data_IF_606730252932
#
_entry.id   IF_606730252932
#
_cell.length_a   1.000
_cell.length_b   1.000
_cell.length_c   1.000
_cell.angle_alpha   90.00
_cell.angle_beta   90.00
_cell.angle_gamma   90.00
#
_symmetry.space_group_name_H-M   'P 1'
#
loop_
_entity.id
_entity.type
_entity.pdbx_description
1 polymer ?
#
# COMPACT_ATOMS: atom_id res chain seq x y z
N UNK A 1 23.94 -30.65 43.78
CA UNK A 1 23.74 -29.54 43.98
C UNK A 1 24.23 -28.70 43.00
N UNK A 2 23.19 -28.10 42.51
CA UNK A 2 21.91 -26.63 42.30
C UNK A 2 23.28 -25.94 42.16
N UNK A 3 23.44 -24.85 41.34
CA UNK A 3 22.10 -24.03 41.09
C UNK A 3 22.25 -23.25 39.38
N UNK A 4 20.64 -23.02 39.19
CA UNK A 4 20.66 -22.68 37.90
C UNK A 4 20.16 -21.26 37.97
N UNK A 5 21.62 -20.58 37.14
CA UNK A 5 21.57 -19.12 36.74
C UNK A 5 20.51 -18.99 35.29
N UNK A 6 19.24 -18.41 35.58
CA UNK A 6 18.36 -17.99 34.84
C UNK A 6 18.38 -16.67 34.52
N UNK A 7 19.17 -16.18 33.29
CA UNK A 7 19.22 -14.93 32.95
C UNK A 7 17.97 -14.70 32.28
N UNK A 8 17.23 -13.84 32.35
CA UNK A 8 16.09 -13.46 32.09
C UNK A 8 16.51 -12.30 30.79
N UNK A 9 15.79 -11.76 29.26
CA UNK A 9 15.92 -11.15 28.93
C UNK A 9 15.21 -9.79 28.68
N UNK A 10 16.27 -8.69 28.03
CA UNK A 10 15.32 -7.22 27.67
C UNK A 10 15.77 -7.30 25.87
N UNK A 11 14.76 -7.85 25.73
CA UNK A 11 14.68 -7.66 23.79
C UNK A 11 14.05 -6.26 23.78
N UNK A 12 15.19 -5.23 23.51
CA UNK A 12 14.83 -4.12 22.87
C UNK A 12 13.92 -4.09 21.65
N UNK A 13 12.57 -3.85 21.87
CA UNK A 13 12.02 -3.76 20.44
C UNK A 13 12.04 -2.49 20.66
N UNK A 14 12.99 -1.87 19.57
CA UNK A 14 12.37 -0.58 18.58
C UNK A 14 11.38 -0.48 18.23
N UNK A 15 10.28 0.02 18.73
CA UNK A 15 9.42 0.22 18.11
C UNK A 15 9.22 2.04 17.78
N UNK A 16 9.57 2.27 16.87
CA UNK A 16 9.36 3.61 16.93
C UNK A 16 9.39 4.04 15.05
N UNK A 17 7.99 4.49 14.79
CA UNK A 17 7.67 4.90 13.67
C UNK A 17 6.49 4.80 13.33
N UNK A 18 5.61 3.75 13.89
CA UNK A 18 4.77 3.75 13.11
C UNK A 18 3.54 5.08 13.34
N UNK A 19 3.86 5.77 12.10
CA UNK A 19 3.01 6.98 11.84
C UNK A 19 2.02 6.15 10.85
N UNK A 20 0.85 5.80 12.24
CA UNK A 20 -0.38 5.28 11.49
C UNK A 20 -0.89 7.04 11.57
N UNK A 21 -0.95 7.12 9.99
CA UNK A 21 -1.79 7.74 8.62
C UNK A 21 -2.64 6.99 9.13
N UNK A 22 -3.62 7.70 10.20
CA UNK A 22 -5.35 7.19 10.13
C UNK A 22 -5.81 7.85 8.77
N UNK A 23 -5.80 7.35 8.05
CA UNK A 23 -6.59 7.71 6.88
C UNK A 23 -8.51 7.37 7.33
N UNK A 24 -8.54 8.44 7.21
CA UNK A 24 -10.32 8.78 7.44
C UNK A 24 -10.83 7.71 6.82
N UNK A 25 -11.23 6.46 6.95
CA UNK A 25 -11.95 6.04 6.31
C UNK A 25 -13.46 6.20 5.96
N UNK A 26 -13.42 6.79 4.60
CA UNK A 26 -15.36 7.35 4.46
C UNK A 26 -16.18 6.07 4.20
N UNK A 27 -17.09 6.37 4.19
CA UNK A 27 -18.10 5.18 4.03
C UNK A 27 -17.95 4.68 3.24
N UNK A 28 -18.15 3.10 3.33
CA UNK A 28 -17.89 2.47 2.28
C UNK A 28 -19.84 2.10 1.85
N UNK A 29 -19.95 1.70 0.66
CA UNK A 29 -21.19 1.56 0.01
C UNK A 29 -21.14 -0.31 0.21
N UNK A 30 -22.82 -0.90 0.56
CA UNK A 30 -22.72 -1.85 0.47
C UNK A 30 -22.05 -3.06 -0.81
N UNK A 31 -20.98 -3.89 -0.65
CA UNK A 31 -20.81 -4.16 -1.68
C UNK A 31 -19.89 -3.82 -2.58
N UNK A 32 -19.17 -2.45 -2.13
CA UNK A 32 -18.12 -2.14 -2.27
C UNK A 32 -16.69 -2.56 -1.37
N UNK A 33 -15.34 -2.81 -2.15
CA UNK A 33 -14.38 -2.77 -1.12
C UNK A 33 -13.68 -1.35 -0.19
N UNK A 34 -13.17 -1.50 0.47
CA UNK A 34 -12.40 -0.45 1.36
C UNK A 34 -11.43 0.50 0.84
N UNK A 35 -10.79 1.30 1.01
CA UNK A 35 -9.71 2.07 1.20
C UNK A 35 -8.33 0.53 1.21
N UNK A 36 -8.77 0.18 2.01
CA UNK A 36 -6.89 -0.82 2.44
C UNK A 36 -6.96 -1.92 1.75
N UNK A 37 -8.93 -2.59 1.28
CA UNK A 37 -8.39 -3.40 0.18
C UNK A 37 -8.37 -3.02 -1.08
N UNK A 38 -8.44 -1.94 -1.74
CA UNK A 38 -7.63 -1.00 -2.66
C UNK A 38 -6.79 -1.04 -2.74
N UNK A 39 -5.85 -0.34 -1.46
CA UNK A 39 -3.76 -0.65 -1.74
C UNK A 39 -3.73 -1.72 -2.26
N UNK A 40 -4.40 -2.90 -0.89
CA UNK A 40 -4.02 -4.32 -1.35
C UNK A 40 -3.27 -5.02 -2.64
N UNK A 41 -4.81 -4.66 -3.30
CA UNK A 41 -5.27 -5.02 -5.05
C UNK A 41 -4.12 -4.49 -5.87
N UNK A 42 -4.05 -2.63 -5.85
CA UNK A 42 -3.10 -2.39 -6.66
C UNK A 42 -1.61 -2.69 -6.26
N UNK A 43 -1.30 -2.92 -5.27
CA UNK A 43 0.11 -3.61 -4.61
C UNK A 43 0.42 -5.05 -5.54
N UNK A 44 -0.62 -5.80 -4.93
CA UNK A 44 -0.63 -6.99 -5.84
C UNK A 44 -0.65 -6.81 -6.93
N UNK A 45 -1.23 -6.04 -8.35
CA UNK A 45 -1.52 -5.81 -9.19
C UNK A 45 0.13 -5.28 -9.98
N UNK A 46 0.48 -4.79 -9.13
CA UNK A 46 1.91 -4.20 -9.46
C UNK A 46 3.37 -4.98 -9.38
N UNK A 47 2.88 -5.98 -8.61
CA UNK A 47 3.95 -7.55 -8.63
C UNK A 47 3.26 -8.55 -9.35
N UNK A 48 2.36 -8.05 -9.65
CA UNK A 48 1.95 -9.78 -10.98
C UNK A 48 2.34 -9.07 -12.22
N UNK A 49 2.95 -7.74 -12.64
CA UNK A 49 3.21 -7.33 -13.99
C UNK A 49 4.45 -7.35 -13.70
N UNK A 50 4.95 -7.91 -12.49
CA UNK A 50 6.41 -7.38 -12.50
C UNK A 50 7.19 -6.03 -11.85
N UNK A 51 6.68 -5.16 -11.54
CA UNK A 51 6.75 -3.70 -11.41
C UNK A 51 6.71 -3.28 -9.67
N UNK A 52 7.23 -4.73 -9.28
CA UNK A 52 7.57 -4.07 -7.64
C UNK A 52 8.53 -3.21 -7.37
N UNK A 53 9.33 -2.35 -8.14
CA UNK A 53 10.00 -1.20 -8.09
C UNK A 53 9.35 -0.11 -7.79
N UNK A 54 7.61 0.09 -7.73
CA UNK A 54 6.94 1.01 -7.76
C UNK A 54 6.29 0.50 -6.38
N UNK A 55 6.24 -0.27 -5.83
CA UNK A 55 5.36 -0.93 -4.90
C UNK A 55 5.58 -0.52 -3.52
N UNK A 56 7.10 0.30 -3.52
CA UNK A 56 7.33 0.93 -2.15
C UNK A 56 7.28 2.59 -2.62
N UNK A 57 6.78 2.88 -3.32
CA UNK A 57 6.41 4.36 -3.78
C UNK A 57 5.53 4.87 -2.92
N UNK A 58 5.40 6.16 -2.54
CA UNK A 58 4.25 6.72 -1.80
C UNK A 58 2.56 6.64 -2.19
N UNK A 59 2.02 6.30 -1.82
CA UNK A 59 0.23 5.86 -2.73
C UNK A 59 -0.22 7.06 -2.22
N UNK A 60 -0.86 7.44 -3.47
CA UNK A 60 -2.12 7.93 -2.60
C UNK A 60 -3.48 7.34 -3.31
N UNK A 61 -4.47 7.37 -3.11
CA UNK A 61 -6.09 6.69 -3.51
C UNK A 61 -6.53 8.05 -4.05
N UNK A 62 -7.82 7.93 -4.67
CA UNK A 62 -8.79 8.30 -5.25
C UNK A 62 -9.56 7.81 -5.14
N UNK A 63 -11.11 8.53 -4.60
CA UNK A 63 -12.54 7.86 -5.07
C UNK A 63 -12.81 8.66 -6.13
N UNK A 64 -13.37 7.36 -7.13
CA UNK A 64 -14.39 7.57 -8.24
C UNK A 64 -15.49 6.86 -8.04
N UNK A 65 -16.85 7.09 -8.46
CA UNK A 65 -17.76 6.60 -8.40
C UNK A 65 -17.70 4.92 -8.58
N UNK A 66 -17.78 4.24 -9.27
CA UNK A 66 -17.26 2.96 -9.30
C UNK A 66 -15.96 2.20 -9.34
N UNK A 67 -14.65 3.46 -9.43
CA UNK A 67 -13.52 2.98 -9.86
C UNK A 67 -12.39 3.49 -8.28
N UNK A 68 -11.86 2.72 -7.91
CA UNK A 68 -10.64 3.11 -6.90
C UNK A 68 -9.34 3.41 -7.76
N UNK A 69 -8.80 4.45 -7.84
CA UNK A 69 -7.33 4.62 -8.40
C UNK A 69 -6.43 4.76 -7.41
N UNK A 70 -5.30 3.64 -7.52
CA UNK A 70 -4.24 4.17 -6.39
C UNK A 70 -2.86 4.61 -7.09
N UNK A 71 -2.57 5.41 -6.70
CA UNK A 71 -1.36 6.34 -7.55
C UNK A 71 0.10 6.55 -6.74
N UNK A 72 0.86 5.95 -7.10
CA UNK A 72 2.58 5.81 -6.72
C UNK A 72 2.98 6.78 -7.34
N UNK A 73 3.71 7.77 -6.24
CA UNK A 73 4.83 8.44 -6.72
C UNK A 73 6.17 8.70 -6.78
N UNK A 74 6.65 8.77 -7.69
CA UNK A 74 8.00 8.91 -8.26
C UNK A 74 8.91 9.36 -7.24
N UNK A 75 9.61 8.49 -6.03
CA UNK A 75 10.18 9.65 -4.85
C UNK A 75 11.52 10.64 -5.22
N UNK A 76 11.58 11.83 -4.87
CA UNK A 76 12.60 12.44 -5.38
C UNK A 76 14.12 12.75 -5.63
N UNK A 77 14.10 12.09 -4.78
CA UNK A 77 15.82 11.15 -4.83
C UNK A 77 15.92 9.97 -5.78
N UNK A 78 14.96 9.22 -6.97
CA UNK A 78 15.03 8.28 -7.54
C UNK A 78 14.97 9.65 -9.13
N UNK A 79 15.90 9.23 -10.11
CA UNK A 79 15.86 9.82 -11.25
C UNK A 79 14.82 9.44 -12.29
N UNK A 80 15.66 7.63 -12.04
CA UNK A 80 15.07 6.78 -13.03
C UNK A 80 13.15 6.33 -12.78
N UNK A 81 12.76 5.88 -14.17
CA UNK A 81 11.39 5.84 -14.39
C UNK A 81 10.38 6.13 -14.53
N UNK A 82 8.95 6.58 -14.64
CA UNK A 82 7.95 7.52 -14.94
C UNK A 82 7.78 7.87 -13.09
N UNK A 83 7.47 9.55 -13.77
CA UNK A 83 7.15 10.46 -12.62
C UNK A 83 5.71 9.69 -11.56
N UNK A 84 5.09 9.05 -12.06
CA UNK A 84 4.19 8.22 -11.59
C UNK A 84 3.53 7.03 -12.20
N UNK A 85 3.53 5.94 -11.81
CA UNK A 85 2.37 4.77 -11.66
C UNK A 85 0.78 4.58 -10.87
N UNK A 86 -0.27 4.38 -12.21
CA UNK A 86 -1.88 4.64 -11.48
C UNK A 86 -2.00 2.80 -11.82
N UNK A 87 -2.87 3.07 -10.91
CA UNK A 87 -3.71 1.46 -10.84
C UNK A 87 -4.99 1.39 -10.73
N UNK A 88 -5.77 1.52 -11.66
CA UNK A 88 -7.38 1.53 -11.24
C UNK A 88 -8.11 0.58 -11.60
N UNK A 89 -8.94 -0.19 -10.47
CA UNK A 89 -10.04 -1.22 -10.40
C UNK A 89 -11.54 -0.82 -10.21
N UNK A 90 -12.39 -2.01 -10.68
CA UNK A 90 -13.85 -1.26 -10.33
C UNK A 90 -14.09 -1.54 -8.15
N UNK A 91 -14.94 -0.97 -8.06
CA UNK A 91 -14.81 -1.19 -6.77
C UNK A 91 -15.48 -2.59 -6.20
N UNK A 92 -16.48 -3.13 -6.83
CA UNK A 92 -17.47 -4.30 -6.70
C UNK A 92 -17.07 -5.11 -7.09
N UNK A 93 -16.43 -5.46 -8.32
CA UNK A 93 -15.82 -6.92 -9.11
C UNK A 93 -14.35 -7.26 -8.79
N UNK A 94 -13.60 -5.80 -8.60
CA UNK A 94 -12.35 -6.39 -8.08
C UNK A 94 -11.32 -6.42 -9.23
N UNK A 95 -11.58 -6.11 -10.17
CA UNK A 95 -10.97 -6.08 -11.73
C UNK A 95 -9.94 -5.19 -11.85
N UNK A 96 -8.68 -4.99 -12.34
CA UNK A 96 -8.30 -4.11 -12.86
C UNK A 96 -8.60 -3.30 -13.83
N UNK A 97 -9.00 -2.45 -14.55
CA UNK A 97 -9.81 -1.57 -15.35
C UNK A 97 -8.49 -1.19 -15.98
N UNK A 98 -7.35 -0.53 -15.23
CA UNK A 98 -6.30 0.12 -16.09
C UNK A 98 -4.93 0.22 -15.32
N UNK A 99 -3.54 0.22 -15.52
CA UNK A 99 -2.67 0.62 -15.35
C UNK A 99 -1.74 1.44 -15.84
N UNK A 100 -1.40 2.35 -15.76
CA UNK A 100 -0.99 3.93 -16.94
C UNK A 100 0.41 4.02 -15.83
N UNK A 101 1.62 4.81 -16.98
CA UNK A 101 2.56 5.63 -16.20
C UNK A 101 2.65 6.70 -16.79
N UNK A 102 2.52 7.84 -16.07
CA UNK A 102 3.34 9.31 -16.52
C UNK A 102 4.27 9.93 -16.41
N UNK A 103 4.81 10.59 -16.99
CA UNK A 103 6.03 11.92 -17.12
C UNK A 103 5.93 13.37 -16.38
#
# INVERSE_FOLDING_TARGET
MSVRTILAAAVICAGLGACESMQTVGPVHIGEINQQKAFQLARAELVRRHMDAYAGWRAQITDYDKVWVVTYYRPSDKTDGPSLVRVSFNKHTQQVVAVDTAD
#
